data_IF_226074329617
#
_entry.id   IF_226074329617
#
_cell.length_a   1.000
_cell.length_b   1.000
_cell.length_c   1.000
_cell.angle_alpha   90.00
_cell.angle_beta   90.00
_cell.angle_gamma   90.00
#
_symmetry.space_group_name_H-M   'P 1'
#
loop_
_entity.id
_entity.type
_entity.pdbx_description
1 polymer ?
#
# COMPACT_ATOMS: atom_id res chain seq x y z
N UNK A 1 -8.73 -13.47 41.36
CA UNK A 1 -10.63 -13.77 41.07
C UNK A 1 -10.88 -13.12 39.97
N UNK A 2 -10.69 -13.12 38.62
CA UNK A 2 -10.36 -12.51 37.47
C UNK A 2 -11.35 -12.35 36.53
N UNK A 3 -11.99 -11.23 36.23
CA UNK A 3 -13.40 -11.06 35.79
C UNK A 3 -13.59 -11.15 33.89
N UNK A 4 -12.16 -11.79 33.65
CA UNK A 4 -12.13 -12.46 32.08
C UNK A 4 -12.87 -13.75 31.86
N UNK A 5 -13.65 -14.32 32.14
CA UNK A 5 -14.35 -15.48 31.31
C UNK A 5 -15.40 -15.01 30.47
N UNK A 6 -15.43 -15.60 29.35
CA UNK A 6 -16.75 -15.58 27.43
C UNK A 6 -15.97 -14.68 26.97
N UNK A 7 -16.04 -14.91 25.46
CA UNK A 7 -16.53 -16.00 24.80
C UNK A 7 -15.35 -15.75 23.78
N UNK A 8 -15.25 -17.15 23.09
CA UNK A 8 -14.08 -18.05 22.11
C UNK A 8 -14.53 -17.80 20.92
N UNK A 9 -13.79 -18.10 20.15
CA UNK A 9 -13.97 -18.18 18.55
C UNK A 9 -14.66 -17.26 17.49
N UNK A 10 -13.62 -16.22 17.22
CA UNK A 10 -13.65 -16.35 15.45
C UNK A 10 -12.23 -16.72 15.02
N UNK A 11 -11.68 -18.00 14.34
CA UNK A 11 -10.73 -18.92 14.28
C UNK A 11 -10.37 -18.21 12.89
N UNK A 12 -9.20 -16.83 13.02
CA UNK A 12 -8.70 -16.21 11.63
C UNK A 12 -7.46 -17.01 11.74
N UNK A 13 -7.75 -18.61 11.69
CA UNK A 13 -6.55 -19.64 11.07
C UNK A 13 -6.83 -20.51 9.88
N UNK A 14 -7.20 -20.13 9.04
CA UNK A 14 -7.21 -20.94 7.32
C UNK A 14 -7.15 -20.08 6.55
N UNK A 15 -5.78 -20.66 6.39
CA UNK A 15 -4.95 -19.70 4.20
C UNK A 15 -4.17 -18.38 4.73
N UNK A 16 -3.60 -18.07 5.86
CA UNK A 16 -2.71 -16.92 5.96
C UNK A 16 -2.36 -16.63 4.66
N UNK A 17 -2.49 -15.67 4.03
CA UNK A 17 -1.55 -14.68 3.50
C UNK A 17 -1.32 -13.34 4.74
N UNK A 18 0.28 -14.24 4.68
CA UNK A 18 0.67 -13.65 5.75
C UNK A 18 0.73 -11.88 5.74
N UNK A 19 0.43 -11.73 6.88
CA UNK A 19 0.15 -10.17 6.31
C UNK A 19 1.24 -9.64 6.78
N UNK A 20 1.56 -7.64 5.99
CA UNK A 20 2.84 -7.89 5.46
C UNK A 20 3.86 -7.58 6.37
N UNK A 21 3.64 -7.30 7.80
CA UNK A 21 4.08 -7.31 8.80
C UNK A 21 3.36 -6.29 10.22
N UNK A 22 4.49 -5.76 11.14
CA UNK A 22 3.42 -5.42 12.26
C UNK A 22 3.08 -3.72 11.80
N UNK A 23 4.03 -3.31 10.69
CA UNK A 23 3.68 -1.66 10.23
C UNK A 23 2.90 -1.45 8.95
N UNK A 24 2.16 -2.17 8.63
CA UNK A 24 1.33 -1.90 7.58
C UNK A 24 -0.21 -2.29 7.80
N UNK A 25 -0.99 -1.14 7.67
CA UNK A 25 -2.29 -0.92 7.70
C UNK A 25 -2.95 -1.63 6.66
N UNK A 26 -4.07 -2.28 7.08
CA UNK A 26 -5.39 -2.43 5.94
C UNK A 26 -6.06 -1.23 5.62
N UNK A 27 -5.52 -0.94 4.42
CA UNK A 27 -6.88 0.28 4.11
C UNK A 27 -8.12 -0.44 3.42
N UNK A 28 -8.86 0.47 4.07
CA UNK A 28 -10.15 0.91 3.69
C UNK A 28 -10.02 1.51 2.17
N UNK A 29 -10.97 1.24 0.96
CA UNK A 29 -11.27 2.04 0.07
C UNK A 29 -11.78 3.52 0.00
N UNK A 30 -12.47 3.02 1.25
CA UNK A 30 -12.93 4.57 0.99
C UNK A 30 -12.35 5.53 1.64
N UNK A 31 -11.06 5.48 2.70
CA UNK A 31 -9.71 6.32 3.27
C UNK A 31 -9.60 7.00 1.94
N UNK A 32 -9.37 6.59 0.89
CA UNK A 32 -8.51 7.20 -0.28
C UNK A 32 -9.06 7.86 -1.43
N UNK A 33 -8.91 8.70 -1.86
CA UNK A 33 -9.31 9.31 -2.90
C UNK A 33 -7.91 9.32 -4.34
N UNK A 34 -8.43 8.44 -5.25
CA UNK A 34 -7.27 8.16 -6.57
C UNK A 34 -7.76 9.71 -7.31
N UNK A 35 -6.72 9.86 -7.82
CA UNK A 35 -6.67 10.87 -8.92
C UNK A 35 -6.09 10.46 -10.34
N UNK A 36 -5.32 11.29 -10.87
CA UNK A 36 -4.62 10.71 -11.93
C UNK A 36 -3.49 9.40 -12.07
N UNK A 37 -3.44 9.41 -13.20
CA UNK A 37 -2.11 8.45 -13.33
C UNK A 37 -0.87 8.64 -13.51
N UNK A 38 -0.06 8.80 -12.46
CA UNK A 38 1.35 9.68 -12.75
C UNK A 38 2.27 8.46 -13.13
N UNK A 39 2.02 7.19 -13.56
CA UNK A 39 2.88 6.53 -14.06
C UNK A 39 2.73 4.89 -14.20
N UNK A 40 3.37 4.12 -15.06
CA UNK A 40 3.20 2.41 -14.84
C UNK A 40 4.58 2.22 -14.82
N UNK A 41 4.40 1.40 -13.19
CA UNK A 41 5.37 0.75 -12.90
C UNK A 41 5.23 -0.30 -13.18
N UNK A 42 6.31 -1.70 -12.69
CA UNK A 42 6.52 -2.95 -13.59
C UNK A 42 5.55 -3.95 -12.96
N UNK A 43 4.74 -3.66 -11.99
CA UNK A 43 3.31 -4.45 -11.60
C UNK A 43 1.98 -3.79 -11.42
N UNK A 44 2.27 -2.36 -12.14
CA UNK A 44 0.80 -1.78 -12.60
C UNK A 44 1.25 -0.11 -12.73
N UNK A 45 -0.31 0.40 -11.92
CA UNK A 45 -0.38 1.71 -12.16
C UNK A 45 -0.32 2.22 -11.10
N UNK A 46 0.19 3.48 -11.28
CA UNK A 46 0.69 4.50 -10.35
C UNK A 46 -0.09 5.64 -10.13
N UNK A 47 -1.00 5.87 -9.09
CA UNK A 47 -1.77 6.99 -9.08
C UNK A 47 -0.81 8.35 -8.23
N UNK A 48 -1.85 9.31 -8.52
CA UNK A 48 -1.65 10.30 -7.72
C UNK A 48 -3.08 9.90 -6.50
N UNK A 49 -2.78 10.22 -5.69
CA UNK A 49 -3.88 10.14 -4.50
C UNK A 49 -3.88 10.78 -3.24
N UNK A 50 -5.00 10.68 -2.70
CA UNK A 50 -5.06 11.10 -0.84
C UNK A 50 -5.22 10.22 0.03
N UNK A 51 -4.51 9.90 1.43
CA UNK A 51 -5.38 8.96 2.03
C UNK A 51 -5.29 9.94 3.24
N UNK A 52 -6.62 9.95 4.27
CA UNK A 52 -6.53 10.33 4.82
C UNK A 52 -6.51 12.29 5.12
N UNK A 53 -6.14 13.10 3.82
CA UNK A 53 -5.87 14.62 3.63
C UNK A 53 -4.81 14.46 3.24
N UNK A 54 -4.00 13.09 3.07
CA UNK A 54 -2.02 13.41 2.99
C UNK A 54 -1.92 12.55 1.70
N UNK A 55 -1.45 13.51 0.43
CA UNK A 55 -0.98 13.20 -0.68
C UNK A 55 -0.08 12.13 -0.87
N UNK A 56 -0.47 11.30 -1.43
CA UNK A 56 0.59 9.74 -1.13
C UNK A 56 0.79 9.46 -2.60
N UNK A 57 1.31 8.21 -2.85
CA UNK A 57 1.43 7.30 -4.21
C UNK A 57 0.66 6.25 -4.31
N UNK A 58 -0.60 6.01 -4.65
CA UNK A 58 -1.53 4.47 -4.80
C UNK A 58 -1.02 3.48 -5.81
N UNK A 59 -0.14 2.01 -5.56
CA UNK A 59 0.46 1.37 -6.55
C UNK A 59 -0.50 0.52 -6.58
N UNK A 60 -1.91 0.24 -7.73
CA UNK A 60 -2.47 -0.67 -8.08
C UNK A 60 -1.96 -2.21 -9.07
N UNK A 61 -2.19 -3.05 -8.70
CA UNK A 61 -1.97 -4.21 -9.80
C UNK A 61 -2.94 -4.19 -11.55
N UNK A 62 -2.25 -4.41 -12.30
CA UNK A 62 -3.45 -4.27 -13.52
C UNK A 62 -3.58 -6.02 -13.87
N UNK A 63 -2.98 -6.83 -13.25
CA UNK A 63 -2.85 -8.24 -13.86
C UNK A 63 -3.14 -9.50 -12.62
N UNK A 64 -3.33 -10.52 -12.34
CA UNK A 64 -3.30 -11.58 -11.42
C UNK A 64 -2.05 -11.96 -11.83
N UNK A 65 -0.73 -11.92 -12.84
CA UNK A 65 0.25 -12.50 -13.26
C UNK A 65 1.33 -11.67 -12.03
N UNK A 66 0.88 -10.00 -12.04
CA UNK A 66 1.59 -9.01 -11.17
C UNK A 66 1.40 -9.62 -9.41
N UNK A 67 0.34 -9.80 -9.07
CA UNK A 67 -0.15 -10.23 -8.05
C UNK A 67 1.12 -10.83 -6.99
N UNK A 68 1.96 -11.98 -7.49
CA UNK A 68 3.29 -12.40 -6.92
C UNK A 68 4.22 -11.12 -6.30
N UNK A 69 4.42 -10.57 -7.47
CA UNK A 69 5.66 -9.52 -7.69
C UNK A 69 5.11 -8.13 -6.36
N UNK A 70 3.97 -7.81 -6.29
CA UNK A 70 3.17 -7.12 -5.34
C UNK A 70 3.57 -7.66 -4.10
N UNK A 71 3.20 -8.73 -3.87
CA UNK A 71 3.58 -9.21 -2.28
C UNK A 71 4.77 -9.04 -2.12
N UNK A 72 5.62 -9.52 -3.06
CA UNK A 72 6.63 -9.08 -2.07
C UNK A 72 7.28 -7.97 -1.99
N UNK A 73 6.86 -6.86 -2.93
CA UNK A 73 7.13 -5.55 -2.94
C UNK A 73 6.76 -4.87 -1.37
N UNK A 74 5.16 -5.34 -1.02
CA UNK A 74 4.33 -5.26 0.00
C UNK A 74 4.79 -5.23 1.15
N UNK A 75 5.62 -6.80 0.94
CA UNK A 75 6.56 -7.57 2.08
C UNK A 75 8.03 -6.83 2.74
N UNK A 76 8.71 -6.32 1.26
CA UNK A 76 10.00 -5.65 1.42
C UNK A 76 9.79 -4.85 2.10
N UNK A 77 8.64 -3.39 1.47
CA UNK A 77 8.67 -2.21 2.20
C UNK A 77 7.94 -2.29 3.57
N UNK A 78 7.59 -3.28 3.93
CA UNK A 78 6.66 -3.33 4.96
C UNK A 78 8.15 -3.70 6.76
N UNK A 79 9.34 -3.40 5.92
CA UNK A 79 10.55 -3.98 6.84
C UNK A 79 11.30 -2.81 7.49
N UNK A 80 10.84 -2.21 6.38
CA UNK A 80 12.16 -0.69 5.99
C UNK A 80 11.23 0.71 6.46
N UNK A 81 12.00 1.26 7.64
CA UNK A 81 11.25 2.67 8.12
C UNK A 81 12.54 3.55 7.98
N UNK A 82 12.90 4.27 6.83
CA UNK A 82 14.19 5.29 7.18
C UNK A 82 13.75 6.18 6.56
N UNK A 83 14.15 7.57 6.86
CA UNK A 83 13.71 8.82 5.75
C UNK A 83 14.40 8.72 5.13
N UNK A 84 15.44 8.36 3.94
CA UNK A 84 15.93 8.27 2.40
C UNK A 84 15.20 7.59 1.62
N UNK A 85 14.19 6.27 2.13
CA UNK A 85 13.42 5.06 1.65
C UNK A 85 12.08 5.43 2.07
N UNK A 86 10.98 4.72 0.82
CA UNK A 86 9.78 4.89 0.31
C UNK A 86 9.43 4.21 1.71
N UNK A 87 8.29 5.21 2.37
CA UNK A 87 7.54 4.09 3.39
C UNK A 87 6.29 4.16 2.93
N UNK A 88 6.11 2.60 3.37
CA UNK A 88 4.74 1.53 2.95
C UNK A 88 3.88 2.14 4.10
N UNK A 89 2.24 3.08 3.97
CA UNK A 89 1.56 3.05 4.89
C UNK A 89 0.44 2.21 5.25
N UNK A 90 0.46 1.31 4.03
CA UNK A 90 -0.83 0.39 3.98
C UNK A 90 -0.69 0.01 2.44
N UNK A 91 -1.63 -1.42 2.66
CA UNK A 91 -2.15 -2.16 1.73
C UNK A 91 -3.42 -2.75 1.62
N UNK A 92 -4.19 -2.85 0.74
CA UNK A 92 -5.14 -3.97 0.72
C UNK A 92 -4.60 -4.89 -0.58
N UNK A 93 -4.92 -5.94 0.43
CA UNK A 93 -4.19 -7.42 -0.12
C UNK A 93 -5.14 -8.38 -0.75
N UNK A 94 -6.26 -8.30 0.19
CA UNK A 94 -7.21 -9.32 0.69
C UNK A 94 -8.47 -9.52 -0.02
N UNK A 95 -8.44 -8.42 -1.13
CA UNK A 95 -9.48 -8.37 -2.23
C UNK A 95 -9.17 -8.69 -3.32
N UNK A 96 -9.62 -9.76 -4.17
CA UNK A 96 -9.34 -10.02 -5.60
C UNK A 96 -9.74 -9.03 -6.75
N UNK A 97 -8.89 -8.67 -7.33
CA UNK A 97 -9.29 -7.30 -8.74
C UNK A 97 -9.07 -6.42 -7.95
N UNK A 98 -9.02 -5.68 -6.18
CA UNK A 98 -8.90 -4.64 -6.25
C UNK A 98 -7.73 -4.53 -4.82
N UNK A 99 -6.90 -4.75 -5.70
CA UNK A 99 -5.23 -4.87 -4.77
C UNK A 99 -4.63 -3.40 -5.07
N UNK A 100 -4.15 -3.22 -4.03
CA UNK A 100 -3.67 -1.54 -3.92
C UNK A 100 -2.05 -1.72 -2.93
N UNK A 101 -1.26 -0.81 -2.62
CA UNK A 101 -0.41 -0.23 -1.63
C UNK A 101 -0.15 1.03 -1.48
N UNK A 102 -0.36 1.76 -0.90
CA UNK A 102 -0.07 3.32 -0.30
C UNK A 102 1.38 3.64 0.34
N UNK A 103 2.04 4.31 -0.42
CA UNK A 103 3.34 5.05 -0.17
C UNK A 103 3.03 6.64 0.25
N UNK A 104 4.34 7.16 0.69
CA UNK A 104 4.62 8.39 1.14
C UNK A 104 5.01 8.74 -0.78
N UNK A 105 5.11 9.86 -0.94
CA UNK A 105 5.71 10.78 -2.05
C UNK A 105 7.34 10.73 -1.95
N UNK A 106 8.20 10.96 -1.94
CA UNK A 106 10.12 11.13 -2.40
C UNK A 106 9.55 12.31 -2.95
N UNK A 107 9.39 13.41 -2.62
CA UNK A 107 9.75 14.62 -3.41
C UNK A 107 11.12 14.90 -3.29
N UNK A 108 12.33 14.50 -3.93
CA UNK A 108 13.09 15.77 -4.87
C UNK A 108 12.56 17.04 -4.98
N UNK A 109 13.39 18.01 -4.51
CA UNK A 109 13.08 19.46 -4.62
C UNK A 109 12.87 19.85 -5.50
N UNK A 110 12.07 20.71 -5.32
CA UNK A 110 11.62 21.94 -6.33
C UNK A 110 12.67 22.18 -7.39
N UNK A 111 11.80 21.35 -8.67
CA UNK A 111 12.91 21.50 -10.03
C UNK A 111 11.76 21.24 -10.79
N UNK A 112 10.69 22.06 -10.92
CA UNK A 112 9.29 21.93 -12.55
C UNK A 112 9.40 21.03 -12.59
N UNK A 113 10.04 19.98 -12.91
CA UNK A 113 9.34 18.40 -13.13
C UNK A 113 8.24 18.43 -13.82
N UNK A 114 7.86 17.82 -15.12
CA UNK A 114 6.65 17.93 -15.68
C UNK A 114 5.69 16.67 -14.73
N UNK A 115 4.28 16.72 -14.55
CA UNK A 115 3.64 15.99 -13.37
C UNK A 115 3.50 14.67 -13.82
N UNK A 116 3.85 13.99 -15.14
CA UNK A 116 3.96 12.58 -15.54
C UNK A 116 4.98 11.81 -15.21
N UNK A 117 6.01 12.67 -14.22
CA UNK A 117 6.86 11.43 -14.45
C UNK A 117 6.79 10.76 -13.10
N UNK A 118 6.71 9.16 -13.21
CA UNK A 118 7.05 8.54 -12.14
C UNK A 118 7.56 8.37 -11.23
N UNK A 119 8.66 9.08 -11.46
CA UNK A 119 10.14 8.92 -10.63
C UNK A 119 9.96 9.58 -9.42
N UNK A 120 9.36 10.95 -9.83
CA UNK A 120 9.24 11.82 -8.17
C UNK A 120 7.95 11.57 -7.17
N UNK A 121 7.06 10.31 -7.76
CA UNK A 121 6.06 9.66 -6.61
C UNK A 121 6.60 8.39 -5.82
N UNK A 122 7.82 8.03 -6.24
CA UNK A 122 8.18 6.63 -5.78
C UNK A 122 9.49 6.79 -4.98
#
# INVERSE_FOLDING_TARGET
MDPYSGDSSDSLHSGSLEWPGPFVEEIDHRDIELFEVVGKGTFGLVHKGRWRGQDVAVKSIASDQEKRAFLVEVRQLSRVDHPNIVKLYGARVRHPGSQYFVLNIIGYGASGGAPNDAEHWL
#
